data_IF_307017881269
#
_entry.id   IF_307017881269
#
_cell.length_a   1.000
_cell.length_b   1.000
_cell.length_c   1.000
_cell.angle_alpha   90.00
_cell.angle_beta   90.00
_cell.angle_gamma   90.00
#
_symmetry.space_group_name_H-M   'P 1'
#
loop_
_entity.id
_entity.type
_entity.pdbx_description
1 polymer ?
#
# COMPACT_ATOMS: atom_id res chain seq x y z
N UNK A 1 8.96 8.38 -2.10
CA UNK A 1 8.19 8.07 -3.55
C UNK A 1 8.34 6.29 -3.73
N UNK A 2 9.41 5.81 -4.03
CA UNK A 2 9.94 4.48 -4.70
C UNK A 2 9.36 3.58 -4.13
N UNK A 3 9.54 3.62 -2.55
CA UNK A 3 8.80 2.37 -1.80
C UNK A 3 7.36 1.99 -1.74
N UNK A 4 6.75 3.49 -2.14
CA UNK A 4 5.11 3.48 -2.31
C UNK A 4 4.89 2.54 -3.21
N UNK A 5 5.35 2.13 -4.50
CA UNK A 5 4.82 0.98 -5.02
C UNK A 5 5.49 0.16 -4.74
N UNK A 6 6.04 -0.59 -3.68
CA UNK A 6 6.36 -1.80 -3.14
C UNK A 6 5.29 -2.55 -2.37
N UNK A 7 3.93 -1.36 -2.38
CA UNK A 7 2.54 -1.75 -1.76
C UNK A 7 1.57 -1.70 -2.98
N UNK A 8 1.36 -0.55 -3.79
CA UNK A 8 1.01 -0.05 -4.82
C UNK A 8 0.70 -0.62 -5.87
N UNK A 9 1.89 -1.40 -5.90
CA UNK A 9 2.42 -2.47 -7.62
C UNK A 9 1.34 -3.86 -6.85
N UNK A 10 1.62 -4.34 -6.07
CA UNK A 10 1.23 -5.91 -6.52
C UNK A 10 -0.18 -5.78 -5.91
N UNK A 11 -0.77 -4.85 -5.20
CA UNK A 11 -2.56 -4.29 -4.89
C UNK A 11 -2.78 -4.19 -6.43
N UNK A 12 -2.07 -3.17 -7.03
CA UNK A 12 -2.83 -2.96 -8.63
C UNK A 12 -2.74 -4.24 -9.42
N UNK A 13 -1.59 -5.49 -9.67
CA UNK A 13 -2.34 -6.50 -10.16
C UNK A 13 -2.93 -7.44 -9.38
N UNK A 14 -3.48 -7.46 -8.18
CA UNK A 14 -4.78 -8.06 -7.44
C UNK A 14 -5.84 -7.26 -8.34
N UNK A 15 -5.89 -6.60 -8.65
CA UNK A 15 -6.80 -5.83 -9.19
C UNK A 15 -7.52 -6.91 -10.91
N UNK A 16 -6.46 -7.05 -11.47
CA UNK A 16 -6.30 -7.34 -12.82
C UNK A 16 -6.37 -8.58 -13.05
N UNK A 17 -5.59 -9.09 -12.18
CA UNK A 17 -5.20 -10.77 -12.32
C UNK A 17 -6.22 -11.42 -13.17
N UNK A 18 -7.52 -11.39 -12.79
CA UNK A 18 -8.19 -12.39 -13.05
C UNK A 18 -8.97 -12.08 -14.18
N UNK A 19 -8.94 -10.92 -14.75
CA UNK A 19 -8.67 -10.23 -16.38
C UNK A 19 -7.56 -10.62 -17.13
N UNK A 20 -6.64 -11.37 -17.00
CA UNK A 20 -5.13 -11.68 -17.21
C UNK A 20 -5.30 -12.99 -18.33
N UNK A 21 -5.04 -13.19 -19.30
CA UNK A 21 -5.25 -14.82 -19.84
C UNK A 21 -4.12 -15.43 -18.89
N UNK A 22 -4.78 -17.21 -18.78
CA UNK A 22 -4.64 -17.57 -17.73
C UNK A 22 -3.09 -17.99 -17.76
N UNK A 23 -1.92 -18.27 -18.63
CA UNK A 23 -0.69 -17.97 -18.73
C UNK A 23 -0.08 -17.40 -18.06
N UNK A 24 -0.69 -15.99 -17.93
CA UNK A 24 0.22 -14.39 -17.55
C UNK A 24 -0.39 -13.92 -16.05
N UNK A 25 -1.14 -14.65 -15.49
CA UNK A 25 -1.87 -14.73 -14.10
C UNK A 25 -1.02 -14.91 -13.04
N UNK A 26 0.23 -16.11 -12.84
CA UNK A 26 0.80 -16.59 -11.92
C UNK A 26 2.24 -15.89 -12.17
N UNK A 27 3.04 -16.05 -13.33
CA UNK A 27 3.94 -14.97 -14.24
C UNK A 27 4.05 -13.14 -13.64
N UNK A 28 2.48 -12.50 -13.42
CA UNK A 28 2.12 -11.24 -12.72
C UNK A 28 2.27 -11.19 -11.53
N UNK A 29 1.58 -12.24 -10.71
CA UNK A 29 1.90 -12.24 -9.28
C UNK A 29 3.30 -12.69 -8.98
N UNK A 30 4.01 -13.54 -9.48
CA UNK A 30 5.29 -13.75 -8.81
C UNK A 30 6.39 -12.68 -9.13
N UNK A 31 6.09 -11.64 -10.53
CA UNK A 31 7.47 -10.38 -10.68
C UNK A 31 6.96 -9.75 -10.37
N UNK A 32 5.18 -9.36 -9.54
CA UNK A 32 4.78 -8.41 -8.71
C UNK A 32 5.42 -8.49 -7.18
N UNK A 33 5.66 -9.63 -6.95
CA UNK A 33 6.01 -9.75 -5.18
C UNK A 33 7.64 -9.68 -5.91
N UNK A 34 8.32 -9.67 -6.85
CA UNK A 34 9.73 -10.39 -6.96
C UNK A 34 10.36 -8.92 -6.79
N UNK A 35 9.99 -7.78 -7.41
CA UNK A 35 10.17 -6.46 -8.09
C UNK A 35 9.50 -5.62 -6.16
N UNK A 36 8.49 -5.99 -5.45
CA UNK A 36 8.25 -5.24 -4.62
C UNK A 36 9.39 -5.88 -3.20
N UNK A 37 10.07 -7.32 -3.30
CA UNK A 37 10.62 -7.44 -2.40
C UNK A 37 12.36 -6.76 -2.52
N UNK A 38 12.26 -6.16 -4.10
CA UNK A 38 13.58 -5.75 -4.60
C UNK A 38 14.22 -4.35 -4.33
N UNK A 39 12.40 -3.44 -4.59
CA UNK A 39 12.50 -2.28 -3.75
C UNK A 39 12.14 -2.22 -1.80
N UNK A 40 11.93 -2.92 -1.83
CA UNK A 40 12.29 -2.85 -0.06
C UNK A 40 13.94 -3.56 0.16
N UNK A 41 14.05 -4.05 0.06
CA UNK A 41 15.98 -4.33 -0.40
C UNK A 41 16.93 -3.67 -0.08
N UNK A 42 16.67 -2.65 -1.47
CA UNK A 42 16.84 -1.50 -1.92
C UNK A 42 16.92 0.35 -0.98
N UNK A 43 15.87 0.08 -0.20
CA UNK A 43 15.24 1.44 0.20
C UNK A 43 15.30 1.05 2.07
N UNK A 44 15.45 -0.19 2.62
CA UNK A 44 15.20 -0.86 3.75
C UNK A 44 16.81 -0.38 4.40
N UNK A 45 17.46 0.60 4.23
CA UNK A 45 19.11 0.76 4.32
C UNK A 45 19.26 0.51 6.26
N UNK A 46 18.17 0.61 7.00
CA UNK A 46 18.15 0.80 8.46
C UNK A 46 16.98 -0.02 9.11
N UNK A 47 17.46 -0.87 9.88
CA UNK A 47 16.58 -1.51 10.87
C UNK A 47 15.91 -0.53 11.45
N UNK A 48 14.15 -0.56 10.94
CA UNK A 48 12.89 0.58 11.47
C UNK A 48 12.87 -0.39 12.77
N UNK A 49 12.67 -0.39 14.21
CA UNK A 49 12.64 -0.51 14.89
C UNK A 49 10.50 -0.52 15.20
N UNK A 50 10.32 -1.90 15.05
CA UNK A 50 8.52 -0.99 14.90
C UNK A 50 8.18 -0.48 16.11
N UNK A 51 7.95 0.30 15.97
CA UNK A 51 7.20 1.94 16.78
C UNK A 51 5.81 1.04 17.34
N UNK A 52 5.73 0.19 18.43
CA UNK A 52 4.24 -0.11 18.71
C UNK A 52 2.91 0.99 18.31
N UNK A 53 2.24 0.95 16.93
CA UNK A 53 1.45 1.78 16.93
C UNK A 53 0.20 1.44 18.02
N UNK A 54 0.17 2.36 19.26
CA UNK A 54 -1.29 2.63 20.15
C UNK A 54 -2.07 2.82 19.83
N UNK A 55 -3.17 1.98 19.68
CA UNK A 55 -4.67 1.83 18.94
C UNK A 55 -5.17 3.09 19.48
N UNK A 56 -4.94 3.80 20.17
CA UNK A 56 -5.20 4.90 20.40
C UNK A 56 -5.03 5.68 19.03
N UNK A 57 -5.76 6.86 18.12
CA UNK A 57 -5.16 7.84 17.25
C UNK A 57 -5.20 6.76 15.99
N UNK A 58 -5.86 6.06 15.78
CA UNK A 58 -5.79 5.24 14.90
C UNK A 58 -6.82 6.19 13.69
N UNK A 59 -6.41 6.67 12.46
CA UNK A 59 -6.96 7.40 11.95
C UNK A 59 -8.67 7.02 11.45
N UNK A 60 -9.61 8.10 10.89
CA UNK A 60 -10.55 7.05 10.30
C UNK A 60 -10.02 7.39 8.65
N UNK A 61 -10.06 6.40 8.19
CA UNK A 61 -9.63 5.69 6.93
C UNK A 61 -10.24 6.67 6.14
N UNK A 62 -11.71 7.20 5.84
CA UNK A 62 -11.92 8.20 5.26
C UNK A 62 -11.58 9.56 5.25
N UNK A 63 -11.51 10.20 6.24
CA UNK A 63 -10.90 11.05 6.61
C UNK A 63 -9.40 11.57 5.76
N UNK A 64 -8.67 10.02 6.02
CA UNK A 64 -7.11 10.10 5.03
C UNK A 64 -6.98 9.79 3.90
N UNK A 65 -8.44 9.03 3.15
CA UNK A 65 -8.39 9.22 1.97
C UNK A 65 -9.13 10.49 1.45
N UNK A 66 -9.98 11.14 1.95
CA UNK A 66 -10.27 12.73 1.83
C UNK A 66 -9.92 14.00 1.60
N UNK A 67 -8.38 13.86 2.47
CA UNK A 67 -7.06 14.57 2.60
C UNK A 67 -6.11 14.02 1.76
N UNK A 68 -5.81 12.81 0.84
CA UNK A 68 -4.94 12.71 0.58
C UNK A 68 -5.32 12.90 -1.38
N UNK A 69 -6.98 12.95 -1.34
CA UNK A 69 -7.63 13.51 -2.83
C UNK A 69 -7.34 14.82 -2.65
N UNK A 70 -7.93 15.62 -1.19
CA UNK A 70 -7.07 17.18 -1.53
C UNK A 70 -6.10 17.46 -1.74
N UNK A 71 -5.01 16.71 -1.20
CA UNK A 71 -3.79 17.18 -1.84
C UNK A 71 -3.19 17.43 -3.17
N UNK A 72 -3.93 15.96 -3.77
CA UNK A 72 -4.04 15.67 -5.01
C UNK A 72 -2.82 15.31 -5.54
N UNK A 73 -1.72 14.57 -5.14
CA UNK A 73 -0.64 13.91 -5.22
C UNK A 73 -1.23 12.26 -5.16
N UNK A 74 -0.80 11.64 -6.54
CA UNK A 74 -1.03 10.33 -6.71
C UNK A 74 -0.68 9.34 -5.89
N UNK A 75 0.53 9.19 -5.48
CA UNK A 75 1.25 8.66 -4.61
C UNK A 75 0.27 8.59 -3.41
N UNK A 76 -0.27 9.22 -2.57
CA UNK A 76 -0.93 9.64 -1.29
C UNK A 76 -1.84 8.96 -2.12
N UNK A 77 -2.84 9.41 -2.80
CA UNK A 77 -3.98 8.95 -3.06
C UNK A 77 -4.01 7.37 -3.47
N UNK A 78 -3.14 6.98 -4.26
CA UNK A 78 -3.02 5.23 -4.19
C UNK A 78 -3.08 4.46 -3.35
N UNK A 79 -1.98 4.90 -2.30
CA UNK A 79 -1.67 4.61 -1.48
C UNK A 79 -2.96 4.85 -0.05
N UNK A 80 -3.97 5.45 0.02
CA UNK A 80 -4.93 5.65 0.65
C UNK A 80 -6.07 4.65 0.51
N UNK A 81 -6.41 4.63 -1.50
CA UNK A 81 -7.02 3.91 -1.98
C UNK A 81 -6.83 2.45 -1.57
N UNK A 82 -5.28 1.87 -1.30
CA UNK A 82 -5.42 0.51 -1.34
C UNK A 82 -5.22 0.19 0.45
N UNK A 83 -5.73 1.23 1.01
CA UNK A 83 -5.75 1.18 2.30
C UNK A 83 -7.13 1.09 2.74
N UNK A 84 -8.42 1.63 1.97
CA UNK A 84 -9.90 1.49 2.01
C UNK A 84 -9.63 -0.30 1.76
N UNK A 85 -9.35 -0.49 0.19
CA UNK A 85 -9.54 -1.79 -0.05
C UNK A 85 -9.15 -2.86 0.73
N UNK A 86 -7.73 -3.06 1.05
CA UNK A 86 -7.17 -3.70 2.15
C UNK A 86 -7.97 -3.64 3.52
N UNK A 87 -8.48 -2.81 4.54
CA UNK A 87 -9.13 -2.70 5.24
C UNK A 87 -10.40 -3.49 5.19
N UNK A 88 -11.10 -2.90 4.31
CA UNK A 88 -12.41 -4.17 4.02
C UNK A 88 -12.23 -5.74 3.99
N UNK A 89 -11.08 -5.99 3.53
CA UNK A 89 -10.68 -7.33 3.22
C UNK A 89 -10.38 -8.28 4.11
N UNK A 90 -9.04 -7.53 4.88
CA UNK A 90 -8.26 -8.11 6.37
C UNK A 90 -7.96 -6.43 7.05
N UNK A 91 -8.94 -6.34 8.07
CA UNK A 91 -8.67 -5.02 9.18
C UNK A 91 -7.72 -5.28 9.35
N UNK A 92 -6.41 -3.87 9.95
CA UNK A 92 -5.31 -3.44 10.38
C UNK A 92 -5.22 -2.50 10.61
N UNK A 93 -5.02 -2.04 11.58
CA UNK A 93 -4.87 -0.55 12.57
C UNK A 93 -3.69 -0.05 11.37
N UNK A 94 -2.53 -0.63 11.02
CA UNK A 94 -1.37 -0.30 10.17
C UNK A 94 -1.51 0.42 8.93
N UNK A 95 -2.80 0.10 8.38
CA UNK A 95 -2.84 0.55 6.48
C UNK A 95 -3.60 2.13 7.28
N UNK A 96 -4.36 2.78 8.15
CA UNK A 96 -4.63 4.03 8.14
C UNK A 96 -3.53 4.67 8.86
N UNK A 97 -2.33 4.50 9.29
CA UNK A 97 -1.32 4.90 9.66
C UNK A 97 -0.31 4.85 8.43
N UNK A 98 -0.37 3.95 7.76
CA UNK A 98 0.83 3.99 6.63
C UNK A 98 0.00 5.19 5.66
N UNK A 99 -1.14 4.83 5.45
CA UNK A 99 -1.93 6.04 3.94
C UNK A 99 -2.05 7.50 4.85
N UNK A 100 -1.82 7.59 6.27
CA UNK A 100 -1.82 9.13 6.44
C UNK A 100 -0.29 9.93 7.00
N UNK A 101 0.83 8.67 6.93
CA UNK A 101 1.63 8.92 6.53
C UNK A 101 2.41 9.60 5.45
N UNK A 102 2.14 9.03 4.18
CA UNK A 102 1.88 9.64 2.38
C UNK A 102 0.69 10.76 2.77
N UNK A 103 0.15 11.28 3.55
CA UNK A 103 -0.66 12.94 3.21
C UNK A 103 0.49 13.82 4.31
N UNK A 104 1.44 13.85 4.45
CA UNK A 104 2.38 14.28 5.03
C UNK A 104 3.92 15.15 3.90
#
# INVERSE_FOLDING_TARGET
VPLIHSITGPAAVRLVIEHLPAAQRRPSYLVARDVSASMLDWFSTTPVTPNPVGLSGVPDLGEVFATAVAIGDEHAIKLAEVAVRHQALAPDPRLAAAARAANQ
#
